data_IF_105327291908
#
_entry.id   IF_105327291908
#
_cell.length_a   1.000
_cell.length_b   1.000
_cell.length_c   1.000
_cell.angle_alpha   90.00
_cell.angle_beta   90.00
_cell.angle_gamma   90.00
#
_symmetry.space_group_name_H-M   'P 1'
#
loop_
_entity.id
_entity.type
_entity.pdbx_description
1 polymer ?
#
# COMPACT_ATOMS: atom_id res chain seq x y z
N UNK A 1 -2.77 -19.61 14.95
CA UNK A 1 -3.06 -17.93 14.90
C UNK A 1 -1.89 -17.43 14.39
N UNK A 2 -1.95 -16.33 12.95
CA UNK A 2 -1.00 -16.02 12.15
C UNK A 2 0.43 -15.51 13.10
N UNK A 3 1.68 -15.40 12.56
CA UNK A 3 2.57 -14.17 12.77
C UNK A 3 1.87 -12.88 12.33
N UNK A 4 2.12 -11.85 13.53
CA UNK A 4 1.74 -10.50 12.97
C UNK A 4 2.71 -9.95 13.39
N UNK A 5 3.51 -9.17 12.60
CA UNK A 5 4.82 -8.04 12.51
C UNK A 5 4.24 -6.61 12.47
N UNK A 6 4.04 -5.95 13.12
CA UNK A 6 4.13 -4.04 13.64
C UNK A 6 5.16 -3.62 13.14
N UNK A 7 5.29 -3.26 12.10
CA UNK A 7 6.51 -2.10 11.60
C UNK A 7 6.01 -1.18 12.01
N UNK A 8 6.60 -0.32 13.46
CA UNK A 8 6.28 0.65 13.93
C UNK A 8 7.77 1.24 13.96
N UNK A 9 7.42 2.73 15.03
CA UNK A 9 8.86 3.49 15.11
C UNK A 9 9.09 3.42 17.05
N UNK A 10 10.02 3.80 18.05
CA UNK A 10 10.29 4.09 19.09
C UNK A 10 9.68 5.25 19.37
N UNK A 11 8.60 5.09 19.65
CA UNK A 11 7.70 6.34 20.12
C UNK A 11 5.97 5.90 20.98
N UNK A 12 5.77 6.96 21.96
CA UNK A 12 4.27 6.37 21.96
C UNK A 12 3.12 6.91 21.52
N UNK A 13 3.39 7.71 20.22
CA UNK A 13 2.21 8.25 19.61
C UNK A 13 1.45 7.18 18.72
N UNK A 14 0.70 7.42 18.66
CA UNK A 14 0.06 6.27 17.41
C UNK A 14 0.23 6.24 16.05
N UNK A 15 0.80 7.29 15.64
CA UNK A 15 1.36 7.79 14.76
C UNK A 15 2.47 8.63 14.77
N UNK A 16 3.99 8.12 14.69
CA UNK A 16 4.92 9.73 14.32
C UNK A 16 4.70 9.82 12.61
N UNK A 17 4.11 11.66 12.44
CA UNK A 17 3.60 11.95 11.19
C UNK A 17 4.98 11.94 10.26
N UNK A 18 6.35 12.51 10.79
CA UNK A 18 7.55 12.80 9.95
C UNK A 18 8.08 11.89 9.87
N UNK A 19 8.44 10.80 10.68
CA UNK A 19 8.87 9.53 10.36
C UNK A 19 8.13 8.75 9.30
N UNK A 20 6.61 8.41 9.40
CA UNK A 20 6.01 7.74 8.22
C UNK A 20 5.81 8.62 6.75
N UNK A 21 5.94 10.01 6.86
CA UNK A 21 5.70 10.68 5.39
C UNK A 21 7.33 10.42 5.11
N UNK A 22 8.14 10.25 5.41
CA UNK A 22 9.70 9.99 5.34
C UNK A 22 9.37 8.68 4.30
N UNK A 23 9.27 8.09 5.54
CA UNK A 23 9.61 6.58 4.84
C UNK A 23 8.45 5.91 4.33
N UNK A 24 7.49 6.09 3.91
CA UNK A 24 5.86 5.61 3.43
C UNK A 24 5.62 6.57 2.06
N UNK A 25 6.62 7.35 1.35
CA UNK A 25 6.53 8.46 0.55
C UNK A 25 7.15 8.15 -0.49
N UNK A 26 7.48 7.39 -1.91
CA UNK A 26 8.19 7.84 -2.69
C UNK A 26 8.52 9.22 -3.41
N UNK A 27 9.69 9.30 -3.88
CA UNK A 27 9.97 10.69 -4.46
C UNK A 27 9.13 11.44 -5.14
N UNK A 28 8.97 12.25 -5.14
CA UNK A 28 7.96 13.42 -5.31
C UNK A 28 8.86 14.96 -5.85
N UNK A 29 8.48 15.53 -6.64
CA UNK A 29 8.84 16.91 -7.07
C UNK A 29 7.79 18.04 -6.37
N UNK A 30 8.56 18.85 -5.90
CA UNK A 30 7.52 20.10 -5.13
C UNK A 30 7.97 20.32 -3.83
N UNK A 31 7.71 21.05 -3.11
CA UNK A 31 7.85 21.77 -1.91
C UNK A 31 6.94 21.17 -1.21
N UNK A 32 5.54 20.85 -1.70
CA UNK A 32 5.15 20.30 -0.92
C UNK A 32 5.04 18.50 -0.12
N UNK A 33 6.40 18.15 -1.40
CA UNK A 33 6.59 16.67 -0.90
C UNK A 33 8.23 16.51 -0.34
N UNK A 34 8.63 17.74 0.18
CA UNK A 34 9.92 17.97 0.87
C UNK A 34 10.15 16.78 1.85
N UNK A 35 9.12 16.50 2.74
CA UNK A 35 8.93 15.86 3.72
C UNK A 35 8.84 14.15 3.47
N UNK A 36 8.93 13.88 2.49
CA UNK A 36 8.84 12.67 1.71
C UNK A 36 10.08 12.01 1.42
N UNK A 37 9.98 11.11 0.64
CA UNK A 37 10.57 10.55 -0.51
C UNK A 37 11.54 9.56 -0.31
N UNK A 38 11.68 8.79 0.98
CA UNK A 38 12.48 7.93 0.88
C UNK A 38 11.62 6.11 1.16
N UNK A 39 10.74 6.19 0.74
CA UNK A 39 10.32 4.47 0.41
C UNK A 39 10.99 3.80 -0.45
N UNK A 40 12.24 4.03 -1.38
CA UNK A 40 13.36 3.47 -1.50
C UNK A 40 13.98 2.57 -0.88
N UNK A 41 14.58 3.57 0.67
CA UNK A 41 15.41 3.23 1.68
C UNK A 41 14.78 2.75 2.30
N UNK A 42 13.31 2.61 2.46
CA UNK A 42 12.09 1.97 3.47
C UNK A 42 12.18 0.35 3.33
N UNK A 43 11.68 0.64 2.21
CA UNK A 43 11.41 -0.87 1.09
C UNK A 43 12.95 -1.61 1.09
N UNK A 44 14.21 -0.80 0.69
CA UNK A 44 15.44 -1.69 0.75
C UNK A 44 15.84 -2.00 2.69
N UNK A 45 14.98 -1.66 3.52
CA UNK A 45 15.14 -1.77 4.62
C UNK A 45 14.41 -3.07 5.02
N UNK A 46 13.28 -3.26 4.83
CA UNK A 46 12.02 -4.27 4.42
C UNK A 46 12.89 -5.76 4.16
N UNK A 47 13.06 -5.74 2.54
CA UNK A 47 13.71 -6.45 1.72
C UNK A 47 15.00 -7.29 2.51
N UNK A 48 15.56 -6.17 2.84
CA UNK A 48 17.22 -6.76 2.98
C UNK A 48 17.73 -7.06 4.02
N UNK A 49 16.96 -6.27 5.30
CA UNK A 49 16.69 -6.50 6.82
C UNK A 49 16.14 -6.63 7.22
N UNK A 50 14.62 -6.42 7.17
CA UNK A 50 13.20 -6.87 8.47
C UNK A 50 13.02 -8.06 7.89
N UNK A 51 12.26 -8.48 6.69
CA UNK A 51 12.03 -9.92 6.15
C UNK A 51 13.47 -10.97 6.04
N UNK A 52 14.86 -10.83 5.81
CA UNK A 52 15.69 -12.07 6.24
C UNK A 52 16.02 -11.82 8.10
N UNK A 53 15.24 -11.26 8.58
CA UNK A 53 15.36 -11.53 10.53
C UNK A 53 14.39 -11.88 10.67
N UNK A 54 12.93 -11.90 9.84
CA UNK A 54 11.77 -12.43 10.29
C UNK A 54 12.11 -13.84 9.88
N UNK A 55 12.63 -14.06 9.26
CA UNK A 55 12.90 -15.21 7.97
C UNK A 55 13.57 -16.54 9.23
N UNK A 56 14.67 -15.58 9.63
CA UNK A 56 15.51 -16.37 10.55
C UNK A 56 14.63 -16.73 12.06
N UNK A 57 14.18 -15.74 12.53
CA UNK A 57 14.03 -16.12 13.99
C UNK A 57 12.52 -16.60 14.47
N UNK A 58 11.43 -16.96 12.88
CA UNK A 58 10.53 -17.14 12.90
C UNK A 58 9.92 -18.27 12.13
N UNK A 59 11.06 -18.89 11.09
CA UNK A 59 11.01 -20.04 9.89
C UNK A 59 9.71 -19.81 9.12
N UNK A 60 9.44 -18.38 8.36
CA UNK A 60 8.26 -18.26 8.02
C UNK A 60 8.46 -18.44 6.10
N UNK A 61 9.66 -18.62 5.86
CA UNK A 61 10.23 -19.00 4.21
C UNK A 61 9.02 -19.49 3.65
N UNK A 62 8.36 -20.48 4.07
CA UNK A 62 7.67 -21.09 3.12
C UNK A 62 6.39 -20.41 3.10
N UNK A 63 6.03 -19.76 4.73
CA UNK A 63 4.59 -19.06 4.67
C UNK A 63 4.36 -17.49 3.56
N UNK A 64 2.98 -17.77 3.48
CA UNK A 64 2.14 -17.01 2.83
C UNK A 64 2.69 -15.83 3.37
N UNK A 65 2.89 -14.04 2.47
CA UNK A 65 2.90 -13.14 3.42
C UNK A 65 2.21 -12.28 3.13
N UNK A 66 1.29 -11.84 3.88
CA UNK A 66 0.44 -10.75 3.50
C UNK A 66 1.01 -9.48 4.05
N UNK A 67 0.68 -8.42 3.49
CA UNK A 67 1.40 -7.05 3.08
C UNK A 67 -0.25 -6.29 3.47
N UNK A 68 0.25 -5.75 4.47
CA UNK A 68 -1.13 -4.14 4.82
C UNK A 68 -0.47 -3.11 5.04
N UNK A 69 -1.48 -2.32 4.70
CA UNK A 69 -0.85 -0.44 4.82
C UNK A 69 -2.26 0.40 4.91
N UNK A 70 -2.05 1.35 5.30
CA UNK A 70 -3.44 2.37 5.07
C UNK A 70 -2.95 3.68 4.81
N UNK A 71 -3.41 4.86 4.10
CA UNK A 71 -3.08 5.83 3.47
C UNK A 71 -1.62 5.83 2.78
N UNK A 72 -1.24 6.91 3.09
CA UNK A 72 0.37 6.20 3.36
C UNK A 72 1.06 5.05 3.57
N UNK A 73 0.58 4.27 4.29
CA UNK A 73 0.90 2.72 4.37
C UNK A 73 0.53 2.27 2.86
N UNK A 74 -0.73 2.62 2.56
CA UNK A 74 -1.22 2.09 1.40
C UNK A 74 -0.74 2.16 -0.03
N UNK A 75 -0.28 3.60 -0.07
CA UNK A 75 0.69 4.28 -0.89
C UNK A 75 2.13 3.38 -1.02
N UNK A 76 2.82 3.19 0.06
CA UNK A 76 3.88 2.53 0.53
C UNK A 76 3.78 1.00 0.07
N UNK A 77 2.30 0.32 -0.09
CA UNK A 77 2.27 -1.22 -0.23
C UNK A 77 2.21 -1.11 -1.99
N UNK A 78 1.26 -0.14 -2.77
CA UNK A 78 1.09 0.60 -3.83
C UNK A 78 2.75 0.42 -4.30
N UNK A 79 3.75 1.56 -4.21
CA UNK A 79 5.35 1.56 -4.35
C UNK A 79 5.65 -0.21 -4.16
N UNK A 80 5.69 -0.78 -3.08
CA UNK A 80 6.34 -1.78 -3.05
C UNK A 80 5.79 -2.86 -4.20
N UNK A 81 4.37 -3.08 -4.24
CA UNK A 81 3.81 -3.67 -5.67
C UNK A 81 4.58 -3.77 -7.08
N UNK A 82 4.49 -2.82 -6.99
CA UNK A 82 5.56 -2.31 -8.28
C UNK A 82 7.06 -2.32 -8.65
N UNK A 83 7.53 -2.85 -7.44
CA UNK A 83 9.01 -3.65 -7.02
C UNK A 83 9.16 -4.86 -7.67
N UNK A 84 7.66 -5.27 -7.41
CA UNK A 84 7.29 -6.62 -8.04
C UNK A 84 8.46 -7.84 -8.01
N UNK A 85 9.58 -7.62 -6.42
CA UNK A 85 10.27 -9.23 -6.65
C UNK A 85 9.44 -10.11 -5.49
N UNK A 86 8.38 -9.92 -5.49
CA UNK A 86 7.89 -11.57 -4.65
C UNK A 86 8.15 -12.06 -3.45
N UNK A 87 8.76 -10.73 -2.36
CA UNK A 87 8.57 -10.64 -1.11
C UNK A 87 7.19 -10.86 -0.30
N UNK A 88 6.19 -10.22 -1.01
CA UNK A 88 5.33 -10.52 -0.58
C UNK A 88 4.23 -11.17 -1.36
N UNK A 89 3.20 -12.39 -1.49
CA UNK A 89 2.41 -13.01 -1.83
C UNK A 89 0.87 -11.80 -1.86
N UNK A 90 0.50 -11.09 -0.79
CA UNK A 90 -0.59 -11.15 -0.68
C UNK A 90 -0.52 -9.36 -0.61
N UNK A 91 -1.63 -8.54 -0.85
CA UNK A 91 -1.69 -7.16 -0.65
C UNK A 91 -2.55 -6.44 -0.32
N UNK A 92 -3.16 -5.98 0.94
CA UNK A 92 -3.98 -5.45 1.33
C UNK A 92 -4.20 -4.17 1.75
N UNK A 93 -4.13 -2.97 0.35
CA UNK A 93 -3.91 -1.39 0.04
C UNK A 93 -5.83 -1.10 0.38
N UNK A 94 -5.60 -0.53 1.75
CA UNK A 94 -6.39 0.29 2.49
C UNK A 94 -6.00 1.90 2.19
N UNK A 95 -7.02 2.44 1.85
CA UNK A 95 -7.15 4.50 1.22
C UNK A 95 -6.36 4.70 1.26
N UNK A 96 -5.44 4.46 -0.46
CA UNK A 96 -3.80 4.36 -0.61
C UNK A 96 -4.10 6.06 -0.73
N UNK A 97 -3.29 6.88 -0.65
CA UNK A 97 -2.62 8.06 -0.82
C UNK A 97 -2.01 8.61 -2.10
N UNK A 98 -2.94 8.51 -3.05
CA UNK A 98 -2.90 8.07 -4.68
C UNK A 98 -2.67 9.95 -5.28
N UNK A 99 -2.41 10.46 -4.52
CA UNK A 99 -2.69 12.10 -4.52
C UNK A 99 -1.13 12.80 -4.18
N UNK A 100 -0.10 11.55 -3.68
CA UNK A 100 0.79 12.17 -3.36
C UNK A 100 1.55 11.73 -4.90
N UNK A 101 2.59 12.58 -5.12
CA UNK A 101 3.39 13.31 -6.36
C UNK A 101 2.55 13.29 -7.34
N UNK A 102 1.07 14.24 -7.92
CA UNK A 102 0.33 13.40 -8.67
C UNK A 102 0.29 12.01 -9.14
N UNK A 103 0.65 11.07 -8.43
CA UNK A 103 0.11 9.48 -8.72
C UNK A 103 1.46 9.06 -9.88
N UNK A 104 2.47 10.14 -9.74
CA UNK A 104 3.54 9.72 -10.82
C UNK A 104 3.99 8.57 -11.19
N UNK A 105 4.17 7.79 -9.90
CA UNK A 105 4.87 6.39 -9.76
C UNK A 105 4.29 5.34 -10.13
N UNK A 106 2.64 5.27 -10.37
CA UNK A 106 1.59 4.51 -10.56
C UNK A 106 1.40 4.98 -12.57
N UNK A 107 1.57 6.00 -12.82
CA UNK A 107 1.30 6.38 -14.53
C UNK A 107 2.46 5.82 -15.11
N UNK A 108 4.00 5.75 -14.32
CA UNK A 108 4.89 6.04 -15.53
C UNK A 108 4.94 4.48 -14.97
N UNK A 109 4.49 3.21 -14.69
CA UNK A 109 4.08 2.23 -14.45
C UNK A 109 3.15 1.60 -15.96
N UNK A 110 2.39 2.45 -16.17
CA UNK A 110 1.91 2.25 -16.99
C UNK A 110 2.23 2.17 -18.49
N UNK A 111 1.61 1.55 -19.24
CA UNK A 111 1.79 1.42 -21.33
C UNK A 111 1.06 2.22 -21.87
N UNK A 112 0.56 1.93 -23.27
CA UNK A 112 0.15 3.67 -23.62
C UNK A 112 -1.76 2.58 -23.27
N UNK A 113 -1.97 1.42 -22.97
CA UNK A 113 -3.17 1.12 -23.15
C UNK A 113 -4.00 1.45 -21.43
N UNK A 114 -3.21 1.67 -20.88
CA UNK A 114 -3.23 2.20 -19.31
C UNK A 114 -2.83 0.92 -18.56
N UNK A 115 -2.28 -0.11 -19.15
CA UNK A 115 -2.15 -1.24 -18.51
C UNK A 115 -0.69 -1.41 -17.47
N UNK A 116 -0.31 -2.49 -16.50
CA UNK A 116 0.90 -2.11 -16.10
C UNK A 116 1.72 -3.30 -16.85
N UNK A 117 2.89 -2.11 -17.37
CA UNK A 117 3.71 -2.76 -17.82
C UNK A 117 4.80 -3.84 -17.52
N UNK A 118 4.74 -4.19 -16.17
CA UNK A 118 5.07 -5.68 -15.48
C UNK A 118 3.80 -6.41 -15.70
N UNK A 119 4.43 -7.48 -15.25
CA UNK A 119 3.43 -9.21 -14.90
C UNK A 119 3.88 -8.93 -13.40
N UNK A 120 2.61 -8.28 -12.49
CA UNK A 120 2.87 -8.63 -10.96
C UNK A 120 3.12 -10.13 -10.82
N UNK A 121 3.71 -10.53 -9.84
CA UNK A 121 3.90 -11.62 -8.83
C UNK A 121 3.13 -11.80 -7.50
N UNK A 122 2.17 -10.89 -6.92
CA UNK A 122 1.44 -10.89 -6.05
C UNK A 122 0.29 -12.03 -6.36
N UNK A 123 -0.25 -13.25 -5.60
CA UNK A 123 -1.13 -14.45 -5.81
C UNK A 123 -2.74 -13.41 -5.78
N UNK A 124 -2.84 -12.46 -5.03
CA UNK A 124 -4.02 -11.31 -4.27
C UNK A 124 -3.45 -9.94 -3.98
N UNK A 125 -4.34 -9.09 -4.20
CA UNK A 125 -4.80 -8.19 -4.03
C UNK A 125 -6.25 -7.39 -3.58
N UNK A 126 -6.33 -7.22 -2.91
CA UNK A 126 -7.08 -6.24 -1.92
C UNK A 126 -6.95 -4.56 -1.60
N UNK A 127 -8.00 -3.94 -2.39
CA UNK A 127 -7.83 -2.65 -2.63
C UNK A 127 -9.35 -2.36 -1.81
N UNK A 128 -8.95 -1.22 -1.06
CA UNK A 128 -10.25 -0.88 -0.34
C UNK A 128 -10.55 0.51 -0.07
N UNK A 129 -11.58 1.31 0.32
CA UNK A 129 -11.66 2.62 0.58
C UNK A 129 -13.11 2.58 1.63
N UNK A 130 -13.00 3.80 2.17
CA UNK A 130 -14.18 3.71 2.93
C UNK A 130 -15.26 4.95 1.71
N UNK A 131 -16.44 4.89 1.85
CA UNK A 131 -17.80 5.59 0.92
C UNK A 131 -17.77 6.99 0.93
N UNK A 132 -17.17 7.66 2.52
CA UNK A 132 -17.58 9.03 2.71
C UNK A 132 -16.25 9.56 2.71
N UNK A 133 -15.39 8.62 2.06
CA UNK A 133 -13.88 9.44 2.02
C UNK A 133 -13.44 10.56 1.17
N UNK A 134 -13.36 11.70 1.13
CA UNK A 134 -13.48 13.18 0.03
C UNK A 134 -12.06 13.45 0.04
N UNK A 135 -11.74 13.82 -1.23
CA UNK A 135 -10.19 14.37 -1.41
C UNK A 135 -10.93 16.29 -1.39
N UNK A 136 -10.10 17.28 -1.27
CA UNK A 136 -10.33 18.28 -0.95
C UNK A 136 -9.08 19.47 -1.11
N UNK A 137 -8.76 20.46 -1.69
CA UNK A 137 -7.72 21.55 -1.95
C UNK A 137 -6.62 20.62 -2.77
N UNK A 138 -5.38 20.74 -2.35
CA UNK A 138 -4.38 20.20 -2.88
C UNK A 138 -4.07 18.73 -3.00
N UNK A 139 -5.10 17.78 -2.55
CA UNK A 139 -5.08 16.82 -2.51
C UNK A 139 -6.15 16.16 -3.66
N UNK A 140 -7.34 17.31 -4.55
CA UNK A 140 -8.20 16.84 -5.54
C UNK A 140 -7.76 17.60 -6.22
N UNK A 141 -6.72 17.22 -7.31
CA UNK A 141 -6.14 17.52 -8.93
C UNK A 141 -6.88 16.68 -9.81
N UNK A 142 -7.78 17.84 -10.96
CA UNK A 142 -8.28 16.55 -12.11
C UNK A 142 -7.63 15.39 -12.60
N UNK A 143 -6.11 15.42 -12.73
CA UNK A 143 -5.07 14.41 -13.27
C UNK A 143 -4.40 13.37 -12.15
N UNK A 144 -4.94 13.19 -11.15
CA UNK A 144 -4.69 12.29 -9.95
C UNK A 144 -5.66 10.94 -9.90
N UNK A 145 -4.89 10.29 -10.16
CA UNK A 145 -5.87 8.63 -9.53
C UNK A 145 -6.40 8.79 -8.70
N UNK A 146 -8.03 8.38 -8.62
CA UNK A 146 -8.60 7.97 -7.80
C UNK A 146 -8.42 6.37 -7.28
N UNK A 147 -9.10 5.84 -6.52
CA UNK A 147 -8.89 4.32 -6.15
C UNK A 147 -9.54 3.67 -6.96
N UNK A 148 -11.03 3.89 -7.26
CA UNK A 148 -11.29 3.57 -8.89
C UNK A 148 -10.73 3.26 -10.38
N UNK A 149 -9.58 4.68 -9.69
CA UNK A 149 -8.79 4.47 -11.61
C UNK A 149 -7.54 3.14 -11.09
N UNK A 150 -7.22 3.22 -9.97
CA UNK A 150 -6.41 2.16 -9.26
C UNK A 150 -7.11 0.43 -9.50
N UNK A 151 -8.65 0.49 -9.05
CA UNK A 151 -9.04 -0.64 -9.47
C UNK A 151 -9.18 -1.24 -10.54
N UNK A 152 -9.14 -0.07 -11.46
CA UNK A 152 -9.24 -0.91 -13.28
C UNK A 152 -8.06 -1.01 -13.67
N UNK A 153 -6.71 -0.28 -13.27
CA UNK A 153 -5.59 -0.72 -13.55
C UNK A 153 -5.22 -1.95 -12.62
N UNK A 154 -5.41 -2.54 -11.45
CA UNK A 154 -4.98 -3.77 -11.08
C UNK A 154 -6.36 -4.85 -11.71
N UNK A 155 -7.54 -4.67 -12.04
CA UNK A 155 -8.15 -5.40 -12.68
C UNK A 155 -7.67 -5.93 -14.13
N UNK A 156 -6.72 -5.14 -14.85
CA UNK A 156 -6.40 -5.34 -16.10
C UNK A 156 -4.64 -6.06 -15.58
N UNK A 157 -4.50 -6.03 -14.54
CA UNK A 157 -3.14 -6.93 -14.45
C UNK A 157 -3.00 -8.80 -14.65
N UNK A 158 -4.30 -9.07 -14.13
CA UNK A 158 -4.70 -10.43 -14.21
C UNK A 158 -4.32 -10.93 -13.15
N UNK A 159 -3.91 -10.31 -11.77
CA UNK A 159 -4.05 -11.19 -10.76
C UNK A 159 -5.39 -11.13 -10.16
N UNK A 160 -5.46 -11.70 -8.68
CA UNK A 160 -7.10 -12.15 -8.33
C UNK A 160 -6.71 -10.65 -7.23
N UNK A 161 -8.30 -9.95 -7.63
CA UNK A 161 -8.19 -8.97 -7.34
C UNK A 161 -9.84 -8.46 -6.94
N UNK A 162 -9.66 -8.08 -5.58
CA UNK A 162 -11.00 -7.47 -5.10
C UNK A 162 -10.74 -5.62 -4.71
N UNK A 163 -12.02 -5.47 -5.35
CA UNK A 163 -12.03 -3.93 -4.44
C UNK A 163 -13.49 -3.95 -3.76
N UNK A 164 -12.82 -3.46 -2.36
CA UNK A 164 -14.45 -2.95 -1.50
C UNK A 164 -14.59 -1.56 -0.91
N UNK A 165 -15.70 -1.18 -1.45
CA UNK A 165 -16.09 -0.07 -0.38
C UNK A 165 -16.89 -0.15 0.56
N UNK A 166 -15.86 0.24 1.93
CA UNK A 166 -17.10 0.21 3.06
C UNK A 166 -17.73 1.58 3.42
N UNK A 167 -19.24 0.97 3.23
CA UNK A 167 -20.58 1.94 3.12
C UNK A 167 -20.45 2.46 4.75
N UNK A 168 -21.08 3.73 4.45
CA UNK A 168 -20.84 5.01 5.58
C UNK A 168 -19.94 4.97 6.39
N UNK A 169 -19.03 4.78 5.79
CA UNK A 169 -16.95 4.68 6.67
C UNK A 169 -16.08 5.80 6.22
N UNK A 170 -15.83 6.69 6.58
CA UNK A 170 -14.49 7.67 6.60
C UNK A 170 -12.93 7.04 6.75
N UNK A 171 -12.30 8.30 6.24
CA UNK A 171 -10.84 7.56 6.02
C UNK A 171 -9.73 6.46 6.69
N UNK A 172 -9.99 6.69 7.79
CA UNK A 172 -9.60 6.48 9.42
C UNK A 172 -10.60 4.71 9.83
N UNK A 173 -11.61 4.69 9.88
CA UNK A 173 -13.20 3.84 10.33
C UNK A 173 -12.26 2.44 8.96
N UNK A 174 -11.72 2.57 7.93
CA UNK A 174 -11.31 1.64 7.43
C UNK A 174 -10.36 0.56 7.94
N UNK A 175 -9.56 1.33 8.81
CA UNK A 175 -8.15 0.54 9.74
C UNK A 175 -8.95 -0.85 10.38
N UNK A 176 -9.95 -0.94 10.85
CA UNK A 176 -10.25 -1.76 12.40
C UNK A 176 -11.00 -2.92 10.90
N UNK A 177 -11.65 -2.57 9.87
CA UNK A 177 -12.60 -3.27 9.14
C UNK A 177 -11.87 -4.07 8.26
N UNK A 178 -10.91 -3.41 7.45
CA UNK A 178 -9.33 -4.34 6.88
C UNK A 178 -8.68 -5.38 7.52
N UNK A 179 -8.40 -5.10 8.82
CA UNK A 179 -7.62 -6.00 9.83
C UNK A 179 -8.73 -7.05 10.09
N UNK A 180 -9.70 -7.00 10.47
CA UNK A 180 -10.92 -7.94 10.38
C UNK A 180 -11.37 -8.95 9.33
N UNK A 181 -11.11 -8.19 8.32
CA UNK A 181 -11.30 -8.94 7.02
C UNK A 181 -9.96 -9.61 6.86
N UNK A 182 -8.91 -9.04 7.29
CA UNK A 182 -7.47 -10.15 6.88
C UNK A 182 -7.81 -11.36 7.75
N UNK A 183 -7.93 -11.37 9.24
CA UNK A 183 -8.36 -12.15 9.97
C UNK A 183 -9.05 -13.30 9.67
N UNK A 184 -10.04 -12.70 9.08
CA UNK A 184 -10.97 -13.83 8.24
C UNK A 184 -10.54 -14.29 6.79
N UNK A 185 -9.49 -13.76 6.13
CA UNK A 185 -9.36 -14.22 5.00
C UNK A 185 -8.23 -15.49 5.29
N UNK A 186 -7.55 -15.39 6.52
CA UNK A 186 -6.50 -16.21 6.78
C UNK A 186 -6.69 -17.42 7.81
N UNK A 187 -7.99 -17.35 8.06
CA UNK A 187 -8.93 -18.01 8.50
C UNK A 187 -9.45 -18.91 7.73
N UNK A 188 -9.83 -19.21 6.29
CA UNK A 188 -10.74 -20.04 5.63
C UNK A 188 -9.13 -20.99 5.26
#
# INVERSE_FOLDING_TARGET
IPLIIGVGYDTPLAYDTARRTKDLTPLAQGDEYEQGGNADKFYKFIKERLMPFVDKEYDIKNSEKIFYGHSFGGLFLVYSLLQNDGIFDEFFIASPSLWWGDSKIIKEALDNDGKLKIRLKASFIRLSVGELEKRVGKTDKENILKAADLAEILKKSGVKYEFKIYEGQGHGDVIPLVLKDIVKHVSK
#
